data_IF_415418521962
#
_entry.id   IF_415418521962
#
_cell.length_a   1.000
_cell.length_b   1.000
_cell.length_c   1.000
_cell.angle_alpha   90.00
_cell.angle_beta   90.00
_cell.angle_gamma   90.00
#
_symmetry.space_group_name_H-M   'P 1'
#
loop_
_entity.id
_entity.type
_entity.pdbx_description
1 polymer ?
#
# COMPACT_ATOMS: atom_id res chain seq x y z
N UNK A 1 49.17 -13.24 40.67
CA UNK A 1 47.31 -13.00 40.90
C UNK A 1 46.54 -12.94 39.75
N UNK A 2 46.31 -14.31 39.56
CA UNK A 2 44.94 -15.46 40.51
C UNK A 2 43.95 -15.01 40.61
N UNK A 3 43.06 -16.02 39.98
CA UNK A 3 41.46 -15.90 40.49
C UNK A 3 40.81 -15.00 39.28
N UNK A 4 39.81 -15.84 38.79
CA UNK A 4 38.78 -17.34 38.38
C UNK A 4 38.29 -17.84 37.56
N UNK A 5 38.46 -18.77 37.71
CA UNK A 5 37.85 -19.86 36.20
C UNK A 5 36.75 -20.02 36.70
N UNK A 6 35.50 -20.90 36.07
CA UNK A 6 34.47 -21.64 36.48
C UNK A 6 33.34 -21.05 35.63
N UNK A 7 32.35 -21.20 34.78
CA UNK A 7 32.14 -22.99 34.42
C UNK A 7 31.78 -22.99 33.00
N UNK A 8 32.63 -24.25 32.52
CA UNK A 8 31.30 -24.32 30.89
C UNK A 8 31.34 -26.35 30.95
N UNK A 9 30.23 -26.83 30.88
CA UNK A 9 29.56 -28.01 30.62
C UNK A 9 28.51 -28.10 31.37
N UNK A 10 27.33 -29.19 30.50
CA UNK A 10 27.22 -29.64 29.79
C UNK A 10 26.02 -30.13 30.27
N UNK A 11 24.69 -29.92 28.91
CA UNK A 11 23.47 -31.10 29.14
C UNK A 11 22.85 -31.61 27.84
N UNK A 12 23.51 -32.89 27.29
CA UNK A 12 23.29 -33.11 26.10
C UNK A 12 23.56 -34.57 26.57
N UNK A 13 22.25 -35.27 26.33
CA UNK A 13 22.38 -36.38 26.84
C UNK A 13 20.84 -37.41 26.81
N UNK A 14 20.02 -37.07 26.20
CA UNK A 14 19.85 -39.14 25.02
C UNK A 14 19.42 -39.58 26.11
N UNK A 15 18.40 -40.26 25.58
CA UNK A 15 17.67 -41.30 26.03
C UNK A 15 16.25 -41.73 24.61
N UNK A 16 17.37 -42.50 23.48
CA UNK A 16 16.26 -43.50 22.32
C UNK A 16 16.29 -44.43 23.30
N UNK A 17 15.12 -45.15 22.88
CA UNK A 17 15.17 -46.58 22.63
C UNK A 17 13.26 -46.49 22.50
N UNK A 18 12.79 -46.93 21.21
CA UNK A 18 12.09 -47.93 21.03
C UNK A 18 11.55 -48.06 19.83
N UNK A 19 11.88 -49.01 19.04
CA UNK A 19 11.93 -49.68 17.38
C UNK A 19 10.59 -50.05 17.48
N UNK A 20 10.23 -49.97 15.77
CA UNK A 20 9.38 -51.06 15.45
C UNK A 20 8.64 -52.31 15.65
N UNK A 21 6.69 -51.59 15.32
CA UNK A 21 6.34 -52.63 15.35
C UNK A 21 5.82 -52.10 14.06
N UNK A 22 6.32 -53.27 12.42
CA UNK A 22 4.93 -53.38 11.83
C UNK A 22 4.60 -54.49 11.98
N UNK A 23 2.99 -54.94 12.09
CA UNK A 23 2.52 -55.66 11.71
C UNK A 23 0.74 -55.18 11.39
N UNK A 24 0.52 -55.61 10.33
CA UNK A 24 -0.22 -56.13 9.40
C UNK A 24 -1.59 -56.89 10.41
N UNK A 25 -2.90 -56.29 10.37
CA UNK A 25 -3.96 -57.55 10.09
C UNK A 25 -5.07 -56.81 8.82
N UNK A 26 -5.69 -57.58 8.03
CA UNK A 26 -6.44 -57.63 6.60
C UNK A 26 -7.67 -57.71 7.61
N UNK A 27 -8.51 -56.85 6.36
CA UNK A 27 -9.88 -57.42 6.25
C UNK A 27 -10.75 -57.41 7.18
N UNK A 28 -11.88 -56.75 7.16
CA UNK A 28 -13.10 -56.76 7.35
C UNK A 28 -14.04 -55.87 6.59
N UNK A 29 -14.32 -56.49 5.07
CA UNK A 29 -15.40 -56.13 4.36
C UNK A 29 -16.27 -54.52 4.24
N UNK A 30 -15.84 -54.26 3.06
CA UNK A 30 -17.27 -54.25 1.90
C UNK A 30 -18.55 -52.99 2.87
N UNK A 31 -18.80 -52.34 2.68
CA UNK A 31 -19.81 -51.41 1.69
C UNK A 31 -20.07 -50.37 0.85
N UNK A 32 -19.97 -50.88 0.02
CA UNK A 32 -20.33 -49.68 -1.37
C UNK A 32 -21.63 -49.30 -1.31
N UNK A 33 -21.75 -48.47 -1.01
CA UNK A 33 -23.39 -47.35 -1.39
C UNK A 33 -22.50 -46.29 -2.83
N UNK A 34 -22.58 -46.62 -3.82
CA UNK A 34 -22.66 -45.60 -5.14
C UNK A 34 -24.22 -45.30 -4.60
N UNK A 35 -24.04 -44.08 -4.71
CA UNK A 35 -25.59 -42.87 -5.49
C UNK A 35 -25.28 -42.38 -6.44
N UNK A 36 -25.08 -42.61 -7.28
CA UNK A 36 -24.83 -42.21 -8.98
C UNK A 36 -26.17 -40.68 -8.50
N UNK A 37 -25.84 -39.66 -9.00
CA UNK A 37 -26.65 -38.43 -8.90
C UNK A 37 -27.21 -38.47 -10.79
N UNK A 38 -28.95 -39.10 -10.16
CA UNK A 38 -29.39 -39.03 -11.85
C UNK A 38 -30.28 -37.59 -11.53
N UNK A 39 -29.44 -36.78 -12.75
CA UNK A 39 -30.68 -35.61 -13.22
C UNK A 39 -31.48 -35.91 -14.15
N UNK A 40 -32.96 -36.48 -13.45
CA UNK A 40 -34.46 -36.04 -13.92
C UNK A 40 -34.66 -35.05 -14.07
N UNK A 41 -34.37 -34.43 -15.41
CA UNK A 41 -35.56 -33.84 -16.39
C UNK A 41 -36.92 -34.07 -16.90
N UNK A 42 -37.77 -33.84 -16.03
CA UNK A 42 -39.48 -34.01 -16.60
C UNK A 42 -40.26 -32.99 -17.01
N UNK A 43 -40.09 -34.14 -18.68
CA UNK A 43 -41.05 -33.14 -19.40
C UNK A 43 -42.03 -33.16 -18.97
N UNK A 44 -43.14 -32.07 -18.92
CA UNK A 44 -44.46 -32.47 -19.04
C UNK A 44 -45.29 -32.04 -20.09
N UNK A 45 -46.45 -32.62 -20.64
CA UNK A 45 -46.82 -32.85 -21.71
C UNK A 45 -47.95 -31.68 -21.44
N UNK A 46 -48.41 -31.18 -22.53
CA UNK A 46 -49.94 -30.51 -22.43
C UNK A 46 -50.85 -30.95 -23.60
N UNK A 47 -51.45 -31.57 -23.30
CA UNK A 47 -52.89 -31.76 -24.18
C UNK A 47 -53.80 -31.15 -23.94
N UNK A 48 -54.52 -30.81 -24.81
CA UNK A 48 -55.74 -29.28 -24.52
C UNK A 48 -57.08 -30.18 -24.34
N UNK A 49 -57.86 -29.43 -23.51
CA UNK A 49 -59.18 -29.50 -23.69
C UNK A 49 -60.06 -30.34 -22.45
N UNK A 50 -60.44 -30.08 -21.87
CA UNK A 50 -61.78 -29.90 -21.24
C UNK A 50 -62.62 -28.90 -20.51
N UNK A 51 -63.80 -27.95 -20.74
CA UNK A 51 -64.08 -27.41 -20.08
C UNK A 51 -64.52 -27.20 -18.39
N UNK A 52 -64.92 -25.89 -18.00
CA UNK A 52 -66.12 -25.67 -16.89
C UNK A 52 -66.26 -25.81 -15.59
N UNK A 53 -66.45 -25.29 -15.05
CA UNK A 53 -67.07 -24.68 -13.64
C UNK A 53 -67.01 -26.26 -12.52
N UNK A 54 -65.91 -25.94 -11.45
CA UNK A 54 -66.18 -25.79 -10.22
C UNK A 54 -65.49 -24.60 -9.36
N UNK A 55 -66.31 -24.18 -8.42
CA UNK A 55 -65.90 -23.30 -7.46
C UNK A 55 -65.16 -23.93 -6.38
N UNK A 56 -63.79 -23.63 -6.39
CA UNK A 56 -62.59 -23.70 -5.65
C UNK A 56 -61.95 -22.43 -4.94
N UNK A 57 -62.44 -22.20 -3.70
CA UNK A 57 -62.24 -21.26 -2.72
C UNK A 57 -60.71 -20.59 -3.11
N UNK A 58 -60.74 -19.65 -3.22
CA UNK A 58 -59.18 -18.84 -3.40
C UNK A 58 -59.26 -18.39 -1.61
N UNK A 59 -58.73 -19.38 -0.64
CA UNK A 59 -57.89 -19.42 0.49
C UNK A 59 -56.79 -19.11 -0.14
N UNK A 60 -56.69 -17.96 0.19
CA UNK A 60 -54.73 -17.93 0.00
C UNK A 60 -53.89 -18.78 1.01
N UNK A 61 -53.39 -19.68 0.70
CA UNK A 61 -52.45 -20.23 1.19
C UNK A 61 -51.32 -19.35 1.56
N UNK A 62 -51.73 -18.40 3.31
CA UNK A 62 -50.36 -17.40 3.54
C UNK A 62 -49.60 -18.88 4.07
N UNK A 63 -48.51 -18.88 3.98
CA UNK A 63 -47.03 -19.04 4.04
C UNK A 63 -47.45 -18.68 5.75
N UNK A 64 -47.05 -19.89 6.80
CA UNK A 64 -47.53 -19.44 8.47
C UNK A 64 -46.32 -18.88 8.73
N UNK A 65 -46.59 -17.34 8.77
CA UNK A 65 -45.18 -16.72 8.78
C UNK A 65 -44.94 -17.15 9.83
N UNK A 66 -43.65 -17.70 10.51
CA UNK A 66 -42.89 -17.73 11.86
C UNK A 66 -42.83 -16.19 12.26
N UNK A 67 -43.40 -16.05 13.32
CA UNK A 67 -43.34 -15.03 14.13
C UNK A 67 -41.65 -14.45 14.34
N UNK A 68 -40.87 -13.65 13.33
CA UNK A 68 -40.02 -12.77 13.76
C UNK A 68 -39.14 -12.49 14.76
N UNK A 69 -38.40 -12.28 15.75
CA UNK A 69 -38.29 -12.59 16.94
C UNK A 69 -37.70 -10.67 17.19
N UNK A 70 -38.57 -9.78 17.84
CA UNK A 70 -38.48 -8.89 18.15
C UNK A 70 -37.13 -7.79 17.94
N UNK A 71 -35.85 -8.10 18.20
CA UNK A 71 -34.78 -8.36 17.69
C UNK A 71 -34.51 -8.28 16.51
N UNK A 72 -34.64 -8.63 15.64
CA UNK A 72 -34.79 -9.35 14.26
C UNK A 72 -35.38 -8.26 12.86
N UNK A 73 -36.76 -8.12 13.47
CA UNK A 73 -37.78 -7.06 13.00
C UNK A 73 -36.66 -5.87 13.30
N UNK A 74 -36.01 -5.47 14.40
CA UNK A 74 -36.08 -3.83 14.77
C UNK A 74 -34.26 -4.38 14.16
N UNK A 75 -33.70 -4.79 13.71
CA UNK A 75 -32.73 -5.01 12.71
C UNK A 75 -33.03 -4.94 11.20
N UNK A 76 -33.89 -5.12 10.95
CA UNK A 76 -34.22 -5.28 9.18
C UNK A 76 -35.08 -3.58 9.22
N UNK A 77 -35.72 -2.92 9.96
CA UNK A 77 -36.21 -2.05 10.41
C UNK A 77 -35.17 -0.94 10.36
N UNK A 78 -34.02 -0.95 11.02
CA UNK A 78 -32.38 -0.36 11.19
C UNK A 78 -31.81 -0.19 9.52
N UNK A 79 -32.00 -1.10 9.31
CA UNK A 79 -31.15 -1.67 7.67
C UNK A 79 -32.24 -1.01 7.00
N UNK A 80 -33.44 -0.65 6.78
CA UNK A 80 -34.00 -0.48 5.56
C UNK A 80 -33.87 1.17 6.04
N UNK A 81 -33.88 1.53 7.53
CA UNK A 81 -33.90 3.30 7.52
C UNK A 81 -32.54 4.08 7.11
N UNK A 82 -31.47 3.01 7.05
CA UNK A 82 -29.80 3.43 6.78
C UNK A 82 -29.85 3.59 5.40
N UNK A 83 -30.74 2.99 4.39
CA UNK A 83 -30.45 2.87 2.99
C UNK A 83 -31.37 3.84 2.62
N UNK A 84 -32.39 4.08 3.30
CA UNK A 84 -33.69 5.41 2.57
C UNK A 84 -32.61 6.39 3.02
N UNK A 85 -31.78 6.24 4.50
CA UNK A 85 -31.05 7.58 4.80
C UNK A 85 -30.24 8.07 3.89
N UNK A 86 -29.14 7.23 3.09
CA UNK A 86 -27.96 7.05 2.37
C UNK A 86 -28.71 7.59 1.30
N UNK A 87 -29.60 7.05 0.59
CA UNK A 87 -30.68 7.66 -0.37
C UNK A 87 -30.92 8.99 -0.74
N UNK A 88 -31.34 9.55 0.52
CA UNK A 88 -31.47 10.36 0.93
C UNK A 88 -30.27 11.74 0.82
N UNK A 89 -29.10 11.50 1.77
CA UNK A 89 -28.07 11.75 1.61
C UNK A 89 -27.50 11.93 0.08
N UNK A 90 -27.61 11.10 -1.13
CA UNK A 90 -27.21 11.25 -2.17
C UNK A 90 -27.88 11.89 -3.19
N UNK A 91 -29.16 12.32 -2.91
CA UNK A 91 -29.89 13.11 -3.56
C UNK A 91 -29.77 14.16 -3.41
N UNK A 92 -29.18 14.77 -1.86
CA UNK A 92 -29.15 15.92 -1.60
C UNK A 92 -27.27 16.74 -1.95
N UNK A 93 -26.92 15.61 -1.98
CA UNK A 93 -25.45 15.78 -2.34
C UNK A 93 -25.45 16.09 -3.84
N UNK A 94 -26.41 15.46 -5.05
CA UNK A 94 -26.38 15.53 -6.36
C UNK A 94 -27.32 17.07 -6.82
N UNK A 95 -27.73 17.40 -5.92
CA UNK A 95 -28.49 18.87 -5.99
C UNK A 95 -27.96 19.95 -5.49
N UNK A 96 -26.94 19.44 -4.35
CA UNK A 96 -26.04 20.35 -4.02
C UNK A 96 -24.84 20.70 -4.95
N UNK A 97 -24.22 19.80 -5.40
CA UNK A 97 -23.29 19.59 -6.12
C UNK A 97 -23.67 20.91 -7.99
N UNK A 98 -24.92 20.62 -8.19
CA UNK A 98 -25.62 21.75 -8.94
C UNK A 98 -25.58 22.77 -8.84
N UNK A 99 -25.90 23.27 -7.65
CA UNK A 99 -25.95 24.33 -6.86
C UNK A 99 -24.85 25.12 -6.91
N UNK A 100 -23.28 24.15 -6.32
CA UNK A 100 -22.15 24.41 -6.21
C UNK A 100 -22.00 24.97 -7.78
N UNK A 101 -21.51 23.88 -8.72
CA UNK A 101 -21.47 24.58 -10.43
C UNK A 101 -22.30 26.00 -10.33
N UNK A 102 -23.11 25.87 -9.97
CA UNK A 102 -24.46 27.22 -10.84
C UNK A 102 -23.60 28.47 -10.11
N UNK A 103 -23.13 28.97 -8.57
CA UNK A 103 -22.08 29.62 -7.27
C UNK A 103 -21.24 30.18 -8.41
N UNK A 104 -20.44 28.87 -8.98
CA UNK A 104 -19.13 28.93 -9.34
C UNK A 104 -19.41 29.46 -10.77
N UNK A 105 -19.94 29.84 -11.88
CA UNK A 105 -20.41 29.77 -12.90
C UNK A 105 -19.88 28.96 -14.00
N UNK A 106 -19.51 27.12 -12.82
CA UNK A 106 -19.57 25.84 -14.16
C UNK A 106 -20.37 25.18 -14.71
N UNK A 107 -20.25 24.55 -15.50
CA UNK A 107 -20.88 23.50 -16.05
C UNK A 107 -21.40 21.97 -15.28
N UNK A 108 -22.38 22.19 -14.70
CA UNK A 108 -22.93 20.88 -13.65
C UNK A 108 -22.43 19.69 -14.38
N UNK A 109 -22.97 19.09 -15.12
CA UNK A 109 -22.24 17.90 -15.82
C UNK A 109 -21.15 17.68 -16.13
N UNK A 110 -20.41 18.65 -16.31
CA UNK A 110 -18.67 18.45 -16.35
C UNK A 110 -17.99 19.09 -14.77
N UNK A 111 -18.58 19.04 -13.69
CA UNK A 111 -18.05 19.26 -12.41
C UNK A 111 -17.59 18.19 -12.22
N UNK A 112 -16.41 18.42 -11.83
CA UNK A 112 -15.48 17.15 -11.10
C UNK A 112 -15.46 17.28 -9.31
N UNK A 113 -14.99 16.34 -8.56
CA UNK A 113 -15.29 16.30 -7.64
C UNK A 113 -13.84 17.23 -7.24
N UNK A 114 -12.84 17.40 -7.85
CA UNK A 114 -11.98 18.01 -8.00
C UNK A 114 -11.88 19.67 -7.54
N UNK A 115 -13.08 19.95 -8.27
CA UNK A 115 -13.65 21.72 -9.05
C UNK A 115 -15.05 21.45 -7.52
N UNK A 116 -15.19 20.61 -6.47
CA UNK A 116 -16.31 20.44 -5.69
C UNK A 116 -15.37 20.94 -4.75
N UNK A 117 -14.18 20.38 -4.78
CA UNK A 117 -13.03 20.83 -3.15
C UNK A 117 -12.17 21.83 -3.39
N UNK A 118 -11.90 22.43 -4.33
CA UNK A 118 -11.32 24.16 -4.88
C UNK A 118 -12.86 25.44 -4.23
N UNK A 119 -13.36 24.67 -4.92
CA UNK A 119 -14.99 25.75 -4.67
C UNK A 119 -15.28 25.68 -3.23
N UNK A 120 -15.40 24.64 -2.43
CA UNK A 120 -15.24 24.36 -0.53
C UNK A 120 -14.05 25.37 -0.64
N UNK A 121 -13.29 25.16 -0.97
CA UNK A 121 -11.77 26.00 -0.27
C UNK A 121 -11.82 27.38 -0.36
N UNK A 122 -12.34 27.97 -1.70
CA UNK A 122 -13.02 28.77 -1.74
C UNK A 122 -13.54 29.79 -0.86
N UNK A 123 -14.86 29.33 -0.77
CA UNK A 123 -16.25 29.50 -0.47
C UNK A 123 -16.10 29.45 0.89
N UNK A 124 -15.45 28.24 1.84
CA UNK A 124 -15.39 28.52 2.93
C UNK A 124 -13.83 27.86 3.57
N UNK A 125 -13.07 28.98 3.60
CA UNK A 125 -11.37 28.82 3.61
C UNK A 125 -11.29 28.64 4.75
N UNK A 126 -10.69 27.48 5.45
CA UNK A 126 -10.39 26.76 6.84
C UNK A 126 -8.68 27.08 6.74
N UNK A 127 -7.81 27.43 7.98
CA UNK A 127 -6.97 27.77 7.99
C UNK A 127 -6.55 26.06 8.97
N UNK A 128 -7.49 24.89 8.99
CA UNK A 128 -6.77 23.97 10.20
C UNK A 128 -5.81 23.73 9.65
N UNK A 129 -5.33 23.11 10.20
CA UNK A 129 -4.04 22.05 9.85
C UNK A 129 -4.56 20.48 9.50
N UNK A 130 -5.38 19.84 10.54
CA UNK A 130 -5.85 18.94 9.75
C UNK A 130 -7.00 19.21 8.62
N UNK A 131 -6.39 18.34 7.60
CA UNK A 131 -7.54 18.16 6.47
C UNK A 131 -8.64 17.95 6.85
N UNK A 132 -8.79 16.32 7.86
CA UNK A 132 -10.13 16.27 8.33
C UNK A 132 -11.17 16.87 8.51
N UNK A 133 -10.64 17.89 9.20
CA UNK A 133 -11.40 18.87 10.03
C UNK A 133 -11.98 20.04 9.42
N UNK A 134 -11.09 20.16 7.82
CA UNK A 134 -11.92 21.22 7.21
C UNK A 134 -13.18 21.14 6.85
N UNK A 135 -13.91 21.66 6.29
CA UNK A 135 -14.91 21.87 5.38
C UNK A 135 -14.93 20.43 4.31
N UNK A 136 -16.31 19.64 4.12
CA UNK A 136 -15.60 18.77 2.85
C UNK A 136 -17.04 18.61 2.40
N UNK A 137 -17.42 18.10 1.16
CA UNK A 137 -18.49 17.93 0.45
C UNK A 137 -17.98 16.75 -0.40
N UNK A 138 -18.40 15.55 -0.07
CA UNK A 138 -18.33 14.59 -0.75
C UNK A 138 -19.21 13.67 -1.05
N UNK A 139 -19.24 12.22 -2.12
CA UNK A 139 -20.72 11.32 -1.72
C UNK A 139 -20.77 11.00 -0.25
N UNK A 140 -22.09 9.91 -0.33
CA UNK A 140 -21.84 9.88 1.31
C UNK A 140 -21.71 8.45 1.28
N UNK A 141 -21.02 7.75 0.34
CA UNK A 141 -20.63 6.64 0.10
C UNK A 141 -19.16 6.73 0.74
N UNK A 142 -18.52 7.90 0.89
CA UNK A 142 -16.98 8.21 1.31
C UNK A 142 -17.27 8.36 3.04
N UNK A 143 -18.31 9.19 3.36
CA UNK A 143 -17.61 9.69 4.33
C UNK A 143 -18.77 9.09 5.00
N UNK A 144 -19.98 8.30 5.08
CA UNK A 144 -20.02 7.40 6.49
C UNK A 144 -19.24 6.27 6.31
N UNK A 145 -19.09 5.32 7.25
CA UNK A 145 -18.73 4.05 7.08
C UNK A 145 -19.14 3.25 6.45
N UNK A 146 -18.77 1.92 5.20
CA UNK A 146 -19.15 1.11 4.93
C UNK A 146 -20.21 0.50 5.87
N UNK A 147 -21.83 -0.48 5.95
CA UNK A 147 -22.28 -0.76 6.87
C UNK A 147 -22.09 -2.46 5.62
N UNK A 148 -22.96 -3.42 6.97
CA UNK A 148 -23.26 -4.72 5.95
C UNK A 148 -25.14 -4.55 5.55
N UNK A 149 -25.08 -5.26 4.41
CA UNK A 149 -26.56 -5.07 3.92
C UNK A 149 -27.37 -6.12 5.19
N UNK A 150 -28.66 -6.07 4.94
CA UNK A 150 -29.16 -6.89 5.69
C UNK A 150 -29.23 -9.05 5.46
N UNK A 151 -28.67 -9.08 6.60
CA UNK A 151 -27.89 -10.58 6.15
C UNK A 151 -29.07 -11.77 6.17
N UNK A 152 -30.52 -11.33 6.04
CA UNK A 152 -31.56 -12.32 6.39
C UNK A 152 -33.35 -11.79 5.54
N UNK A 153 -33.69 -12.37 5.22
CA UNK A 153 -34.92 -12.01 4.55
C UNK A 153 -36.22 -11.92 5.92
N UNK A 154 -37.40 -11.46 5.89
CA UNK A 154 -38.21 -11.33 6.51
C UNK A 154 -38.93 -12.33 7.09
N UNK A 155 -38.48 -13.60 6.51
CA UNK A 155 -38.89 -14.84 6.87
C UNK A 155 -38.05 -15.21 8.23
N UNK A 156 -37.01 -14.54 8.09
CA UNK A 156 -35.37 -14.56 8.83
C UNK A 156 -34.82 -15.79 8.97
N UNK A 157 -34.61 -16.17 7.32
CA UNK A 157 -33.74 -17.12 6.66
C UNK A 157 -32.52 -16.15 6.54
N UNK A 158 -31.25 -16.41 6.17
CA UNK A 158 -30.04 -15.68 6.40
C UNK A 158 -29.69 -16.42 4.96
N UNK A 159 -29.07 -14.91 3.98
CA UNK A 159 -28.91 -15.08 2.30
C UNK A 159 -27.39 -16.11 2.46
N UNK A 160 -26.64 -15.85 3.37
CA UNK A 160 -25.25 -16.40 3.70
C UNK A 160 -25.27 -18.08 3.81
N UNK A 161 -24.94 -19.24 3.60
CA UNK A 161 -24.92 -20.15 4.25
C UNK A 161 -23.82 -20.10 5.79
N UNK A 162 -22.69 -19.70 5.44
CA UNK A 162 -21.43 -19.36 6.48
C UNK A 162 -22.40 -18.28 7.60
N UNK A 163 -23.06 -18.02 7.56
CA UNK A 163 -23.92 -17.05 8.51
C UNK A 163 -23.81 -17.20 10.13
N UNK A 164 -24.20 -18.64 10.60
CA UNK A 164 -23.82 -19.20 11.63
C UNK A 164 -22.41 -19.27 12.30
N UNK A 165 -21.54 -18.51 11.44
CA UNK A 165 -19.94 -18.50 12.02
C UNK A 165 -19.64 -17.30 12.62
N UNK A 166 -20.50 -16.32 12.17
CA UNK A 166 -20.65 -14.80 12.81
C UNK A 166 -19.75 -14.08 12.10
N UNK A 167 -19.01 -14.42 10.92
CA UNK A 167 -18.33 -13.52 10.32
C UNK A 167 -18.00 -14.24 8.59
N UNK A 168 -19.60 -14.30 7.99
CA UNK A 168 -19.83 -14.99 6.85
C UNK A 168 -18.27 -14.85 5.71
N UNK A 169 -18.24 -13.76 5.72
CA UNK A 169 -17.67 -13.31 4.64
C UNK A 169 -16.21 -13.67 4.33
N UNK A 170 -15.49 -13.41 5.87
CA UNK A 170 -13.86 -13.93 5.91
C UNK A 170 -14.03 -15.50 5.69
N UNK A 171 -14.78 -16.59 6.16
CA UNK A 171 -14.67 -17.74 6.23
C UNK A 171 -15.24 -18.16 4.77
N UNK A 172 -15.89 -17.64 4.36
CA UNK A 172 -16.09 -17.50 2.87
C UNK A 172 -15.24 -17.17 1.73
N UNK A 173 -14.09 -16.55 2.16
CA UNK A 173 -12.62 -15.80 1.32
C UNK A 173 -11.93 -16.96 1.53
N UNK A 174 -12.10 -18.07 2.61
CA UNK A 174 -10.73 -18.94 3.42
C UNK A 174 -11.34 -19.98 2.49
N UNK A 175 -13.03 -20.18 2.52
CA UNK A 175 -12.98 -21.42 1.58
C UNK A 175 -12.94 -21.57 0.22
N UNK A 176 -13.33 -20.30 -1.07
CA UNK A 176 -12.67 -19.83 -2.01
C UNK A 176 -11.70 -20.14 -2.57
N UNK A 177 -10.58 -19.56 -1.86
CA UNK A 177 -9.06 -19.87 -1.36
C UNK A 177 -8.74 -21.48 -1.92
N UNK A 178 -9.50 -22.55 -0.53
CA UNK A 178 -9.22 -23.85 -0.74
C UNK A 178 -9.99 -23.98 -1.64
N UNK A 179 -11.19 -23.94 -2.34
CA UNK A 179 -11.81 -24.36 -3.63
C UNK A 179 -10.26 -23.88 -4.88
N UNK A 180 -10.33 -22.61 -5.11
CA UNK A 180 -9.10 -22.29 -6.09
C UNK A 180 -7.85 -23.42 -6.34
N UNK A 181 -7.27 -23.71 -4.91
CA UNK A 181 -6.41 -24.47 -4.59
C UNK A 181 -6.41 -25.67 -5.05
N UNK A 182 -7.92 -26.44 -4.83
CA UNK A 182 -8.62 -27.82 -5.35
C UNK A 182 -8.20 -28.10 -7.08
N UNK A 183 -9.14 -26.76 -7.57
CA UNK A 183 -8.92 -26.49 -9.09
C UNK A 183 -7.60 -26.77 -9.33
N UNK A 184 -6.75 -25.87 -8.99
CA UNK A 184 -5.17 -26.14 -9.08
C UNK A 184 -4.37 -27.47 -8.90
N UNK A 185 -4.59 -27.94 -8.26
CA UNK A 185 -4.67 -29.37 -7.69
C UNK A 185 -4.80 -30.49 -8.50
N UNK A 186 -6.52 -30.38 -9.43
CA UNK A 186 -6.85 -31.21 -10.13
C UNK A 186 -6.19 -30.48 -11.64
N UNK A 187 -6.04 -29.39 -12.06
CA UNK A 187 -5.25 -28.86 -13.21
C UNK A 187 -4.07 -29.78 -12.99
N UNK A 188 -3.28 -29.74 -12.14
CA UNK A 188 -1.59 -30.27 -11.99
C UNK A 188 -2.17 -32.07 -12.22
N UNK A 189 -2.68 -32.72 -11.57
CA UNK A 189 -2.82 -33.88 -11.85
C UNK A 189 -3.33 -34.36 -13.29
N UNK A 190 -4.24 -33.24 -14.25
CA UNK A 190 -4.35 -33.55 -15.49
C UNK A 190 -3.01 -33.28 -16.18
N UNK A 191 -2.60 -32.09 -16.15
CA UNK A 191 -0.70 -32.18 -16.44
C UNK A 191 -0.06 -33.10 -16.33
N UNK A 192 -0.12 -33.44 -15.51
CA UNK A 192 0.75 -34.75 -15.00
C UNK A 192 0.39 -35.99 -15.73
N UNK A 193 -0.52 -36.26 -16.27
CA UNK A 193 -1.37 -37.71 -17.15
C UNK A 193 -0.70 -37.16 -18.35
N UNK A 194 -0.22 -35.74 -18.81
CA UNK A 194 -0.50 -35.77 -20.12
C UNK A 194 1.19 -35.93 -20.57
N UNK A 195 1.72 -36.21 -19.08
CA UNK A 195 3.65 -36.07 -18.81
C UNK A 195 4.15 -34.18 -18.93
N UNK A 196 3.38 -33.68 -19.03
CA UNK A 196 3.74 -32.19 -18.90
C UNK A 196 3.89 -31.80 -17.40
N UNK A 197 5.14 -31.33 -17.24
CA UNK A 197 5.98 -30.62 -16.24
C UNK A 197 5.51 -28.81 -15.63
N UNK A 198 5.23 -28.95 -14.70
CA UNK A 198 5.14 -27.48 -14.46
C UNK A 198 6.09 -26.51 -14.88
N UNK A 199 6.01 -25.44 -15.74
CA UNK A 199 7.12 -24.56 -16.07
C UNK A 199 7.12 -22.92 -15.14
N UNK A 200 8.09 -22.33 -15.70
CA UNK A 200 8.29 -21.13 -14.32
C UNK A 200 7.19 -19.97 -14.48
N UNK A 201 7.14 -20.18 -16.23
CA UNK A 201 5.86 -19.13 -16.71
C UNK A 201 3.96 -19.53 -15.95
N UNK A 202 4.09 -20.77 -15.47
CA UNK A 202 2.80 -20.91 -15.07
C UNK A 202 2.94 -20.66 -13.31
N UNK A 203 4.23 -20.01 -13.29
CA UNK A 203 4.13 -19.95 -11.29
C UNK A 203 4.23 -18.14 -11.29
N UNK A 204 3.12 -18.01 -11.00
CA UNK A 204 2.73 -16.26 -10.60
C UNK A 204 4.16 -15.66 -9.80
N UNK A 205 4.72 -14.47 -10.37
CA UNK A 205 5.83 -13.47 -9.90
C UNK A 205 5.18 -12.98 -8.39
N UNK A 206 4.95 -13.00 -7.52
CA UNK A 206 4.25 -12.13 -6.45
C UNK A 206 5.09 -11.13 -5.65
N UNK A 207 6.39 -10.86 -6.50
CA UNK A 207 7.49 -9.74 -5.47
C UNK A 207 6.99 -8.25 -6.12
N UNK A 208 6.06 -7.96 -6.79
CA UNK A 208 5.62 -6.40 -7.05
C UNK A 208 4.39 -6.18 -6.19
N UNK A 209 3.99 -6.96 -5.52
CA UNK A 209 2.45 -6.71 -4.64
C UNK A 209 3.50 -6.87 -3.33
N UNK A 210 2.12 -7.13 -2.37
CA UNK A 210 1.84 -7.56 -0.58
C UNK A 210 0.62 -7.83 -0.61
N UNK A 211 0.12 -8.77 0.46
CA UNK A 211 -1.16 -8.81 1.43
C UNK A 211 -1.58 -7.47 1.53
N UNK A 212 -3.12 -7.38 1.45
CA UNK A 212 -3.85 -5.84 1.56
C UNK A 212 -3.76 -6.46 3.66
N UNK A 213 -3.49 -4.97 3.72
CA UNK A 213 -3.37 -5.06 5.49
C UNK A 213 -4.42 -5.05 6.08
N UNK A 214 -3.97 -5.89 7.60
CA UNK A 214 -5.11 -6.12 8.48
C UNK A 214 -6.15 -5.08 8.55
N UNK A 215 -6.34 -3.80 8.86
CA UNK A 215 -6.91 -2.63 8.48
C UNK A 215 -8.06 -3.23 7.22
N UNK A 216 -6.92 -3.02 6.06
CA UNK A 216 -7.93 -3.16 4.65
C UNK A 216 -8.66 -4.13 4.63
N UNK A 217 -7.92 -5.55 5.11
CA UNK A 217 -9.12 -6.54 5.33
C UNK A 217 -10.11 -6.46 5.72
N UNK A 218 -10.29 -5.89 6.92
CA UNK A 218 -11.24 -5.58 8.08
C UNK A 218 -12.18 -4.75 7.37
N UNK A 219 -11.79 -3.92 6.38
CA UNK A 219 -12.76 -2.84 5.68
C UNK A 219 -13.16 -3.61 4.82
N UNK A 220 -12.88 -4.59 3.82
CA UNK A 220 -12.89 -5.43 3.09
C UNK A 220 -14.10 -6.05 3.06
N UNK A 221 -13.95 -7.01 4.30
CA UNK A 221 -14.96 -7.59 4.66
C UNK A 221 -16.15 -7.05 5.56
N UNK A 222 -16.16 -6.06 6.13
CA UNK A 222 -17.11 -5.15 7.06
C UNK A 222 -16.85 -6.28 8.19
N UNK A 223 -16.00 -6.73 8.91
CA UNK A 223 -16.05 -7.87 10.19
C UNK A 223 -14.52 -7.52 10.44
N UNK A 224 -15.33 -7.61 11.28
CA UNK A 224 -13.81 -7.72 12.97
C UNK A 224 -13.02 -8.95 12.60
N UNK A 225 -11.75 -9.13 12.50
CA UNK A 225 -10.39 -9.97 12.58
C UNK A 225 -9.59 -9.41 13.04
N UNK A 226 -9.10 -10.58 13.99
CA UNK A 226 -7.87 -10.73 14.92
C UNK A 226 -6.36 -11.65 14.19
N UNK A 227 -5.77 -10.53 15.19
CA UNK A 227 -4.35 -10.84 14.46
C UNK A 227 -3.89 -12.45 13.82
N UNK A 228 -4.63 -13.25 14.55
CA UNK A 228 -3.96 -14.94 14.47
C UNK A 228 -4.74 -15.50 13.40
N UNK A 229 -6.30 -14.59 12.74
CA UNK A 229 -7.29 -14.98 11.98
C UNK A 229 -6.42 -14.70 10.29
N UNK A 230 -6.06 -13.79 10.74
CA UNK A 230 -5.15 -12.58 9.60
C UNK A 230 -3.79 -13.22 9.46
N UNK A 231 -2.98 -14.24 9.88
CA UNK A 231 -1.66 -14.93 9.64
C UNK A 231 -2.33 -16.52 9.09
N UNK A 232 -3.69 -16.64 9.77
CA UNK A 232 -3.76 -18.19 8.87
C UNK A 232 -4.07 -17.61 7.46
N UNK A 233 -5.06 -16.42 7.22
CA UNK A 233 -5.50 -16.12 5.99
C UNK A 233 -4.03 -16.00 4.92
N UNK A 234 -2.96 -15.49 5.81
CA UNK A 234 -1.95 -14.87 4.92
C UNK A 234 -1.33 -16.65 4.80
N UNK A 235 -1.11 -16.97 5.54
CA UNK A 235 -0.38 -18.88 5.34
C UNK A 235 -1.50 -19.62 4.02
N UNK A 236 -3.03 -19.18 4.28
CA UNK A 236 -3.85 -20.20 2.93
C UNK A 236 -2.81 -19.42 1.42
N UNK A 237 -3.22 -17.67 1.57
CA UNK A 237 -2.88 -17.26 0.56
C UNK A 237 -1.30 -17.67 0.01
N UNK A 238 -0.29 -17.61 0.70
CA UNK A 238 1.19 -17.87 0.12
C UNK A 238 1.14 -19.12 0.08
N UNK A 239 0.55 -20.62 0.91
CA UNK A 239 0.16 -21.66 -0.45
C UNK A 239 -0.49 -21.79 -1.54
N UNK A 240 -1.48 -20.72 -1.56
CA UNK A 240 -1.77 -20.68 -3.56
C UNK A 240 -1.26 -20.01 -4.49
N UNK A 241 0.16 -19.47 -4.01
CA UNK A 241 1.11 -18.71 -4.10
C UNK A 241 2.28 -19.60 -4.91
N UNK A 242 2.37 -20.47 -3.72
CA UNK A 242 3.45 -21.36 -3.85
C UNK A 242 3.15 -22.48 -4.37
N UNK A 243 2.11 -22.59 -5.08
CA UNK A 243 1.30 -23.58 -5.72
C UNK A 243 2.02 -23.83 -7.58
N UNK A 244 2.46 -24.56 -7.72
CA UNK A 244 3.19 -24.98 -9.65
C UNK A 244 2.24 -24.08 -10.73
N UNK A 245 1.21 -23.83 -10.32
CA UNK A 245 0.18 -23.29 -11.43
C UNK A 245 -0.52 -22.19 -10.97
N UNK A 246 -0.05 -21.39 -10.01
CA UNK A 246 -0.53 -20.30 -9.36
C UNK A 246 -1.06 -19.14 -10.26
N UNK A 247 -0.42 -19.12 -11.09
CA UNK A 247 -1.29 -17.84 -12.71
C UNK A 247 -2.39 -17.88 -12.71
N UNK A 248 -3.06 -18.89 -12.68
CA UNK A 248 -4.12 -19.27 -12.78
C UNK A 248 -5.33 -18.85 -12.29
N UNK A 249 -5.12 -18.74 -11.20
CA UNK A 249 -5.20 -18.05 -10.13
C UNK A 249 -5.18 -16.32 -9.50
N UNK A 250 -4.31 -15.81 -10.60
CA UNK A 250 -3.50 -15.00 -10.38
C UNK A 250 -4.71 -13.84 -10.15
N UNK A 251 -5.89 -13.41 -10.86
CA UNK A 251 -7.19 -12.96 -10.74
C UNK A 251 -7.97 -12.85 -9.23
N UNK A 252 -7.92 -14.08 -8.94
CA UNK A 252 -8.40 -14.47 -7.40
C UNK A 252 -6.97 -13.94 -6.78
N UNK A 253 -6.01 -14.02 -6.12
CA UNK A 253 -5.47 -13.52 -5.87
C UNK A 253 -4.93 -12.06 -6.13
N UNK A 254 -5.08 -11.29 -6.66
CA UNK A 254 -5.17 -10.27 -6.51
C UNK A 254 -6.24 -9.13 -6.17
N UNK A 255 -7.40 -9.97 -5.80
CA UNK A 255 -8.25 -9.42 -5.11
C UNK A 255 -7.72 -8.65 -3.63
N UNK A 256 -7.02 -9.52 -3.27
CA UNK A 256 -6.60 -9.62 -1.45
C UNK A 256 -5.02 -8.98 -1.89
N UNK A 257 -4.20 -8.70 -3.04
CA UNK A 257 -2.78 -8.33 -2.73
C UNK A 257 -2.93 -6.96 -3.81
N UNK A 258 -1.92 -5.83 -2.71
CA UNK A 258 -2.06 -4.51 -3.56
C UNK A 258 -0.90 -3.99 -4.27
N UNK A 259 -0.78 -4.12 -5.14
CA UNK A 259 0.68 -3.46 -5.61
C UNK A 259 1.41 -2.56 -5.52
N UNK A 260 2.46 -2.41 -5.00
CA UNK A 260 3.91 -1.59 -4.65
C UNK A 260 4.06 -1.12 -5.91
N UNK A 261 3.93 0.28 -5.92
CA UNK A 261 4.65 1.19 -6.54
C UNK A 261 6.12 1.28 -6.55
N UNK A 262 6.92 0.53 -7.37
CA UNK A 262 8.58 0.81 -6.79
C UNK A 262 8.78 2.37 -7.66
N UNK A 263 8.98 3.00 -6.04
CA UNK A 263 9.54 4.04 -6.17
C UNK A 263 11.75 3.82 -6.24
N UNK A 264 11.43 3.29 -7.96
CA UNK A 264 12.74 3.60 -8.53
C UNK A 264 12.39 5.23 -8.82
N UNK A 265 13.17 6.01 -8.23
CA UNK A 265 13.08 7.37 -8.51
C UNK A 265 14.29 7.19 -9.40
N UNK A 266 14.47 7.22 -10.55
CA UNK A 266 15.67 7.29 -11.52
C UNK A 266 16.01 8.27 -11.05
N UNK A 267 17.29 8.89 -10.68
CA UNK A 267 17.98 10.09 -10.10
C UNK A 267 17.37 11.17 -11.84
N UNK A 268 16.31 12.22 -11.76
CA UNK A 268 16.49 12.80 -12.62
C UNK A 268 17.83 13.66 -13.40
N UNK A 269 18.14 13.37 -14.02
CA UNK A 269 19.28 13.83 -14.66
C UNK A 269 18.86 15.57 -15.34
N UNK A 270 19.66 16.57 -14.73
CA UNK A 270 18.97 17.44 -15.18
C UNK A 270 19.56 17.87 -16.54
N UNK A 271 18.58 18.60 -17.44
CA UNK A 271 18.69 18.73 -19.06
C UNK A 271 20.28 19.46 -19.32
N UNK A 272 21.26 19.18 -19.95
CA UNK A 272 22.13 20.24 -20.50
C UNK A 272 22.06 21.48 -20.96
N UNK A 273 22.08 22.57 -20.53
CA UNK A 273 22.23 24.02 -21.14
C UNK A 273 23.56 24.41 -21.78
N UNK A 274 23.51 25.16 -22.64
CA UNK A 274 24.87 25.99 -23.48
C UNK A 274 24.53 27.40 -23.48
N UNK A 275 25.86 27.78 -23.19
CA UNK A 275 26.31 29.13 -23.38
C UNK A 275 26.17 29.56 -24.52
N UNK A 276 26.57 31.06 -24.55
CA UNK A 276 26.59 32.31 -25.87
C UNK A 276 28.24 31.29 -26.62
N UNK A 277 28.78 30.95 -25.86
CA UNK A 277 29.96 30.03 -26.27
C UNK A 277 29.48 28.70 -26.90
N UNK A 278 28.67 27.84 -26.54
CA UNK A 278 28.44 26.71 -27.49
C UNK A 278 28.81 25.70 -25.59
N UNK A 279 29.38 26.51 -24.44
CA UNK A 279 30.05 25.53 -23.80
C UNK A 279 28.79 24.94 -23.25
N UNK A 280 28.73 23.36 -22.56
CA UNK A 280 27.52 22.60 -21.95
C UNK A 280 27.21 23.14 -20.48
N UNK A 281 26.42 23.19 -19.66
CA UNK A 281 26.44 24.15 -18.08
C UNK A 281 25.04 23.22 -17.77
N UNK A 282 25.16 23.09 -16.13
CA UNK A 282 23.83 23.00 -15.87
C UNK A 282 24.09 23.86 -14.28
N UNK A 283 23.34 24.20 -14.27
CA UNK A 283 22.61 25.14 -13.14
C UNK A 283 21.72 24.61 -12.14
N UNK A 284 22.09 24.33 -10.93
CA UNK A 284 21.45 24.19 -9.53
C UNK A 284 21.19 24.77 -8.63
N UNK A 285 20.08 25.55 -8.29
CA UNK A 285 19.02 26.74 -7.50
C UNK A 285 19.03 26.26 -6.43
N UNK A 286 18.47 25.42 -6.01
CA UNK A 286 17.85 25.35 -4.54
C UNK A 286 18.82 24.35 -4.06
N UNK A 287 20.18 24.83 -3.83
CA UNK A 287 21.31 24.13 -3.12
C UNK A 287 21.32 24.59 -1.54
N UNK A 288 21.07 24.03 -0.87
CA UNK A 288 20.93 23.88 0.89
C UNK A 288 21.62 23.07 1.84
N UNK A 289 22.07 23.72 3.21
CA UNK A 289 22.24 23.22 4.13
C UNK A 289 22.28 23.75 5.38
N UNK A 290 21.84 23.21 6.60
CA UNK A 290 21.21 24.32 7.35
C UNK A 290 20.61 25.32 7.49
N UNK A 291 21.35 26.69 7.68
CA UNK A 291 20.51 27.77 6.74
C UNK A 291 21.44 28.64 5.82
N UNK A 292 22.31 27.79 5.41
CA UNK A 292 23.05 27.83 3.91
C UNK A 292 22.31 27.68 2.63
N UNK A 293 22.43 28.77 1.67
CA UNK A 293 21.72 28.40 0.67
C UNK A 293 22.69 28.78 -0.67
N UNK A 294 21.91 28.19 -2.11
CA UNK A 294 23.20 29.07 -2.93
C UNK A 294 23.26 28.27 -4.28
N UNK A 295 22.98 29.15 -5.53
CA UNK A 295 22.89 28.13 -6.49
C UNK A 295 24.44 28.17 -6.84
N UNK A 296 24.68 26.91 -7.86
CA UNK A 296 25.67 26.11 -8.12
C UNK A 296 25.66 25.88 -9.61
N UNK A 297 26.56 26.70 -10.63
CA UNK A 297 26.65 26.55 -12.08
C UNK A 297 28.21 25.77 -12.24
N UNK A 298 27.76 24.39 -13.05
CA UNK A 298 29.39 23.93 -13.24
C UNK A 298 29.12 23.79 -14.75
N UNK A 299 30.54 23.95 -15.76
CA UNK A 299 30.39 24.30 -16.89
C UNK A 299 31.13 23.32 -17.85
N UNK A 300 30.69 22.14 -18.14
CA UNK A 300 31.91 21.19 -19.22
C UNK A 300 32.79 22.14 -20.00
N UNK A 301 34.06 21.28 -20.62
CA UNK A 301 34.80 22.01 -20.99
C UNK A 301 35.85 22.97 -20.55
N UNK A 302 35.54 22.73 -19.37
CA UNK A 302 36.39 23.54 -18.19
C UNK A 302 38.18 23.66 -18.44
N UNK A 303 38.72 24.18 -17.29
CA UNK A 303 40.11 23.84 -16.69
C UNK A 303 40.33 23.70 -14.97
N UNK A 304 39.06 23.51 -14.82
CA UNK A 304 38.90 23.22 -13.13
C UNK A 304 38.88 24.53 -12.50
N UNK A 305 38.48 25.40 -12.86
CA UNK A 305 38.24 26.81 -12.21
C UNK A 305 37.30 26.78 -11.10
N UNK A 306 37.32 27.07 -9.86
CA UNK A 306 36.35 27.17 -8.77
C UNK A 306 36.01 28.34 -8.62
N UNK A 307 35.33 29.27 -8.70
CA UNK A 307 34.90 30.51 -8.22
C UNK A 307 33.83 30.53 -7.23
N UNK A 308 33.74 31.07 -6.25
CA UNK A 308 32.62 31.27 -5.29
C UNK A 308 32.57 32.81 -4.46
N UNK A 309 31.35 33.49 -5.05
CA UNK A 309 30.77 34.58 -4.47
C UNK A 309 31.73 35.95 -5.65
N UNK A 310 32.53 35.18 -6.63
CA UNK A 310 33.32 36.06 -7.87
C UNK A 310 34.60 36.12 -7.08
N UNK A 311 34.93 35.49 -5.66
CA UNK A 311 36.33 34.87 -5.40
C UNK A 311 36.83 34.08 -5.76
N UNK A 312 38.32 33.16 -5.51
CA UNK A 312 38.71 32.08 -5.72
C UNK A 312 38.66 31.40 -4.69
N UNK A 313 38.69 30.25 -5.06
CA UNK A 313 38.78 28.69 -3.95
C UNK A 313 39.29 29.31 -2.18
N UNK A 314 40.22 30.32 -2.58
CA UNK A 314 40.42 30.93 -1.07
C UNK A 314 39.57 31.75 -0.36
N UNK A 315 38.05 31.92 -0.96
CA UNK A 315 37.33 32.35 0.22
C UNK A 315 37.03 31.49 1.07
N UNK A 316 37.55 30.61 1.14
CA UNK A 316 37.03 29.40 2.44
C UNK A 316 38.95 29.35 2.64
N UNK A 317 38.98 29.77 4.04
CA UNK A 317 40.31 30.11 4.81
C UNK A 317 40.47 28.65 5.37
N UNK A 318 39.82 28.11 5.43
CA UNK A 318 39.99 26.13 5.81
C UNK A 318 39.94 25.46 4.91
N UNK A 319 41.49 24.45 5.52
CA UNK A 319 41.05 23.38 4.17
C UNK A 319 39.88 22.53 4.35
N UNK A 320 39.44 22.29 5.44
CA UNK A 320 38.09 21.22 5.47
C UNK A 320 37.25 21.90 4.65
N UNK A 321 36.92 22.76 4.56
CA UNK A 321 35.92 23.34 3.44
C UNK A 321 36.36 23.17 1.93
N UNK A 322 37.64 23.58 1.74
CA UNK A 322 38.02 23.30 0.36
C UNK A 322 37.94 21.95 -0.03
N UNK A 323 38.58 21.07 0.95
CA UNK A 323 38.09 19.11 0.62
C UNK A 323 36.36 18.79 0.44
N UNK A 324 35.90 19.49 0.93
CA UNK A 324 34.46 19.16 0.57
C UNK A 324 33.54 19.37 -0.72
N UNK A 325 34.45 20.88 -1.09
CA UNK A 325 34.48 21.47 -2.72
C UNK A 325 34.55 20.44 -3.86
N UNK A 326 36.27 19.91 -3.32
CA UNK A 326 36.74 19.27 -4.15
C UNK A 326 36.06 17.70 -4.12
N UNK A 327 36.10 16.97 -3.31
CA UNK A 327 35.42 15.85 -2.89
C UNK A 327 34.46 15.42 -4.25
N UNK A 328 33.67 15.91 -4.33
CA UNK A 328 32.61 15.89 -5.84
C UNK A 328 33.20 15.45 -7.37
N UNK A 329 34.42 16.45 -7.26
CA UNK A 329 35.16 16.23 -8.52
C UNK A 329 36.12 15.61 -8.58
N UNK A 330 37.29 15.07 -7.41
CA UNK A 330 37.79 14.08 -7.56
C UNK A 330 37.15 12.69 -7.55
N UNK A 331 35.98 12.15 -6.97
CA UNK A 331 35.04 11.27 -7.03
C UNK A 331 34.68 10.64 -8.20
N UNK A 332 34.64 11.79 -9.56
CA UNK A 332 34.02 11.82 -10.59
C UNK A 332 35.30 11.42 -11.65
N UNK A 333 36.71 11.82 -10.95
CA UNK A 333 37.41 12.22 -11.71
C UNK A 333 37.42 13.26 -12.83
N UNK A 334 36.68 14.45 -12.52
CA UNK A 334 36.45 15.80 -13.63
C UNK A 334 36.72 16.92 -12.78
N UNK A 335 37.63 16.70 -12.29
CA UNK A 335 38.86 18.08 -11.55
C UNK A 335 39.14 19.60 -12.32
N UNK A 336 39.76 19.00 -13.03
CA UNK A 336 40.17 19.84 -14.68
C UNK A 336 39.63 19.55 -15.85
N UNK A 337 38.39 19.24 -16.03
CA UNK A 337 37.17 19.25 -16.91
C UNK A 337 36.24 20.12 -17.16
N UNK A 338 35.59 20.39 -15.62
CA UNK A 338 35.16 21.30 -15.32
C UNK A 338 35.26 22.79 -14.44
N UNK A 339 34.68 23.82 -15.01
CA UNK A 339 34.57 25.38 -14.14
C UNK A 339 33.30 25.21 -13.06
N UNK A 340 33.50 25.39 -12.17
CA UNK A 340 32.49 25.99 -11.07
C UNK A 340 32.30 27.43 -10.58
N UNK A 341 31.15 27.68 -10.77
CA UNK A 341 30.55 28.43 -10.67
C UNK A 341 29.55 28.87 -9.37
N UNK A 342 29.72 29.33 -8.46
CA UNK A 342 28.79 29.11 -7.06
C UNK A 342 28.27 30.50 -6.88
N UNK A 343 27.06 30.96 -6.31
CA UNK A 343 26.43 32.14 -5.69
C UNK A 343 26.38 31.19 -3.89
N UNK A 344 26.65 31.69 -2.90
CA UNK A 344 26.61 31.31 -1.83
C UNK A 344 26.08 32.40 -0.83
N UNK A 345 24.87 32.54 0.11
CA UNK A 345 24.90 33.08 1.14
C UNK A 345 24.03 32.24 2.37
N UNK A 346 23.80 33.10 3.27
CA UNK A 346 23.28 33.08 4.52
C UNK A 346 24.63 31.77 5.14
N UNK A 347 23.89 31.48 6.90
CA UNK A 347 24.46 30.72 7.51
C UNK A 347 26.01 30.43 7.65
N UNK A 348 26.82 29.59 8.01
CA UNK A 348 27.99 29.48 8.19
C UNK A 348 28.88 28.78 7.03
N UNK A 349 30.68 28.84 7.50
CA UNK A 349 31.42 28.66 6.26
C UNK A 349 31.54 26.93 6.03
N UNK A 350 30.94 26.02 6.69
CA UNK A 350 30.84 24.87 6.99
C UNK A 350 29.32 24.41 6.05
N UNK A 351 28.43 25.39 6.54
CA UNK A 351 26.82 25.09 5.55
C UNK A 351 27.12 25.45 4.52
N UNK A 352 27.73 26.36 4.14
CA UNK A 352 28.15 26.60 2.74
C UNK A 352 29.05 25.86 1.57
N UNK A 353 30.22 25.80 2.02
CA UNK A 353 31.15 24.44 1.82
C UNK A 353 30.15 23.23 1.47
N UNK A 354 29.43 22.75 2.45
CA UNK A 354 28.58 21.48 2.16
C UNK A 354 27.32 22.14 0.85
N UNK A 355 26.76 23.49 1.08
CA UNK A 355 25.93 23.76 -0.25
C UNK A 355 26.32 23.54 -1.62
N UNK A 356 27.63 24.15 -1.48
CA UNK A 356 28.71 24.07 -2.82
C UNK A 356 28.77 22.57 -3.88
N UNK A 357 29.03 21.50 -2.83
CA UNK A 357 29.67 20.03 -2.63
C UNK A 357 27.94 19.36 -3.05
N UNK A 358 27.25 19.80 -2.35
CA UNK A 358 25.84 19.08 -2.66
C UNK A 358 25.74 19.64 -4.33
N UNK A 359 25.45 20.61 -4.65
CA UNK A 359 25.39 21.42 -5.74
C UNK A 359 26.52 21.18 -7.18
N UNK A 360 27.55 21.02 -7.19
CA UNK A 360 28.50 20.28 -7.76
C UNK A 360 27.78 18.56 -8.06
N UNK A 361 27.78 18.09 -7.21
CA UNK A 361 27.33 16.59 -7.02
C UNK A 361 25.90 16.17 -7.98
N UNK A 362 25.04 17.52 -7.67
CA UNK A 362 24.26 17.59 -8.26
C UNK A 362 23.85 17.62 -10.16
N UNK A 363 24.97 18.65 -9.80
CA UNK A 363 25.48 19.01 -11.43
C UNK A 363 26.14 18.20 -12.84
N UNK A 364 27.29 17.51 -11.73
CA UNK A 364 27.97 16.71 -12.21
C UNK A 364 27.23 15.12 -12.72
N UNK A 365 26.42 14.68 -12.37
CA UNK A 365 25.04 14.08 -12.94
C UNK A 365 24.77 14.16 -14.48
N UNK A 366 24.71 15.37 -15.00
CA UNK A 366 24.25 15.73 -16.07
C UNK A 366 26.06 15.13 -17.33
N UNK A 367 26.80 15.11 -16.87
CA UNK A 367 28.53 14.74 -17.45
C UNK A 367 28.87 13.27 -17.13
N UNK A 368 28.29 12.42 -16.51
CA UNK A 368 28.75 11.11 -16.11
C UNK A 368 27.69 10.07 -16.39
N UNK A 369 28.53 9.30 -16.47
CA UNK A 369 27.36 7.73 -17.01
C UNK A 369 26.57 7.20 -15.51
N UNK A 370 25.69 6.45 -16.27
CA UNK A 370 24.81 6.31 -14.86
C UNK A 370 25.43 4.98 -13.35
N UNK A 371 26.05 3.84 -13.82
CA UNK A 371 26.94 3.86 -13.28
C UNK A 371 27.60 4.47 -12.07
N UNK A 372 27.93 5.42 -12.58
CA UNK A 372 28.77 6.64 -11.88
C UNK A 372 27.87 7.29 -10.44
N UNK A 373 27.21 7.26 -11.51
CA UNK A 373 25.84 8.29 -10.53
C UNK A 373 24.94 7.62 -9.27
N UNK A 374 24.96 6.09 -9.81
CA UNK A 374 24.65 5.18 -8.05
C UNK A 374 26.14 4.98 -7.29
N UNK A 375 27.15 4.89 -7.74
CA UNK A 375 28.20 5.36 -7.06
C UNK A 375 28.51 6.45 -6.09
N UNK A 376 27.81 7.53 -6.83
CA UNK A 376 27.55 8.76 -5.82
C UNK A 376 26.89 9.23 -5.16
N UNK A 377 25.31 8.22 -5.70
CA UNK A 377 24.69 7.85 -4.39
C UNK A 377 24.43 7.42 -3.46
N UNK A 378 25.57 6.15 -3.71
CA UNK A 378 25.81 5.21 -2.57
C UNK A 378 27.14 6.01 -1.52
N UNK A 379 28.05 6.93 -2.16
CA UNK A 379 28.90 7.76 -1.43
C UNK A 379 28.37 8.94 -0.55
N UNK A 380 27.02 9.28 -0.48
CA UNK A 380 25.89 9.75 -0.09
C UNK A 380 26.39 11.06 -0.75
N UNK A 381 26.69 11.83 -1.86
CA UNK A 381 27.31 12.86 -2.18
C UNK A 381 25.68 13.46 -3.05
N UNK A 382 24.59 13.21 -3.31
CA UNK A 382 23.42 13.35 -4.19
C UNK A 382 22.35 13.42 -2.60
N UNK A 383 22.61 12.76 -1.64
CA UNK A 383 21.92 12.71 -0.47
C UNK A 383 21.80 14.34 -0.01
N UNK A 384 20.71 14.83 0.71
CA UNK A 384 20.34 16.12 1.11
C UNK A 384 20.71 15.82 2.75
N UNK A 385 21.96 16.82 3.42
CA UNK A 385 21.82 16.59 4.56
C UNK A 385 20.51 17.70 5.68
N UNK A 386 19.83 16.74 6.31
CA UNK A 386 18.35 17.42 6.31
C UNK A 386 19.16 17.72 8.38
N UNK A 387 20.24 17.57 8.73
CA UNK A 387 20.34 17.77 10.35
C UNK A 387 20.08 19.16 10.70
N UNK A 388 19.33 19.75 11.04
CA UNK A 388 19.32 21.16 11.84
C UNK A 388 19.30 21.16 12.90
N UNK A 389 19.55 22.39 13.85
CA UNK A 389 19.48 22.90 15.13
C UNK A 389 18.61 22.85 15.82
N UNK A 390 18.24 21.80 16.71
CA UNK A 390 16.87 21.44 17.25
C UNK A 390 16.30 22.81 18.51
N UNK A 391 15.29 23.35 18.21
CA UNK A 391 15.11 23.99 18.95
C UNK A 391 15.20 23.90 20.78
N UNK A 392 15.38 25.11 21.31
CA UNK A 392 15.39 24.57 22.90
C UNK A 392 13.89 24.44 23.13
N UNK A 393 14.44 23.74 24.35
CA UNK A 393 12.82 23.35 25.06
C UNK A 393 12.64 24.08 26.15
N UNK A 394 11.36 24.50 26.79
CA UNK A 394 10.99 24.96 28.18
C UNK A 394 11.40 24.50 29.29
N UNK A 395 11.90 24.99 30.19
CA UNK A 395 12.20 24.43 31.51
C UNK A 395 13.41 23.35 30.85
N UNK A 396 14.32 23.28 29.83
CA UNK A 396 15.15 22.32 30.01
C UNK A 396 16.31 23.66 29.78
N UNK A 397 17.70 23.37 29.64
CA UNK A 397 18.87 24.53 29.40
C UNK A 397 19.19 24.28 28.03
N UNK A 398 19.09 23.48 27.08
CA UNK A 398 19.42 22.90 25.73
C UNK A 398 18.19 22.68 25.33
N UNK A 399 18.84 22.37 23.84
CA UNK A 399 17.81 21.59 22.72
C UNK A 399 17.53 19.82 23.64
N UNK A 400 18.80 19.20 24.27
CA UNK A 400 18.47 18.14 24.84
C UNK A 400 18.85 18.15 26.33
N UNK A 401 19.84 18.93 26.56
CA UNK A 401 20.67 19.55 28.25
C UNK A 401 19.46 19.69 29.14
N UNK A 402 19.37 18.52 29.79
CA UNK A 402 18.73 19.47 31.68
C UNK A 402 19.43 20.05 32.01
N UNK A 403 18.70 21.12 33.09
CA UNK A 403 19.29 21.51 34.36
C UNK A 403 19.94 20.50 34.72
N UNK A 404 20.57 20.71 36.12
CA UNK A 404 21.01 19.84 37.16
C UNK A 404 20.44 19.57 37.95
N UNK A 405 19.60 18.29 37.94
CA UNK A 405 18.85 18.00 39.17
C UNK A 405 19.22 17.76 40.05
N UNK A 406 18.55 18.18 41.49
CA UNK A 406 18.93 18.08 42.47
C UNK A 406 18.01 17.31 43.43
N UNK A 407 18.60 16.15 44.46
CA UNK A 407 17.42 15.45 45.28
C UNK A 407 16.61 15.86 46.11
N UNK A 408 17.58 16.59 46.98
CA UNK A 408 17.19 17.10 48.26
C UNK A 408 17.08 18.57 47.97
#
# INVERSE_FOLDING_TARGET
MKMALSSARAILGRHALHRNVMKTFDNSQRNVLCLSLNYSTVNIPLNNNIDADSIFDTSEITPNKKKLSKAMKAYLERAKEYDEFIQKEKKEYQIGKRHLANMMGMNPEEFTQEDVQKSIEYLFPSGLFDKKARPIMEEPSKIFPPRKEAEFDESGRPFHSMFYTLRPNFYESLYNMIEELEKLNKLEDEELRKGLLPNAANKMNADASSWVSLTDLQNLFLENVIDKEYENFINAGERLINHPYSENAREFIMKYRVTKALLSDGLMVLPLEYDNQGRPFVTVKDSMRKSSEGVVKVLGNGSGKITINGKDITYFKRIQHREQIIFPLIFTNMQDKVDVEATVWNGGPTGQAGVIRWGISWALRSFVDAELIEKMRLAGLLSRDWRNRERKKPGQEGARRKFTWRKR
#
